data_IF_598703463159
#
_entry.id   IF_598703463159
#
_cell.length_a   1.000
_cell.length_b   1.000
_cell.length_c   1.000
_cell.angle_alpha   90.00
_cell.angle_beta   90.00
_cell.angle_gamma   90.00
#
_symmetry.space_group_name_H-M   'P 1'
#
loop_
_entity.id
_entity.type
_entity.pdbx_description
1 polymer ?
#
# COMPACT_ATOMS: atom_id res chain seq x y z
N UNK A 1 22.67 -17.37 -18.86
CA UNK A 1 21.31 -17.53 -19.52
C UNK A 1 20.34 -17.94 -18.54
N UNK A 2 20.02 -18.92 -17.54
CA UNK A 2 18.59 -18.93 -16.86
C UNK A 2 19.05 -17.78 -16.10
N UNK A 3 19.71 -17.36 -15.64
CA UNK A 3 19.18 -15.95 -14.09
C UNK A 3 18.93 -15.14 -14.79
N UNK A 4 19.05 -14.84 -16.40
CA UNK A 4 18.30 -13.34 -17.18
C UNK A 4 16.79 -13.82 -17.41
N UNK A 5 16.68 -14.90 -17.93
CA UNK A 5 15.53 -15.55 -17.83
C UNK A 5 14.34 -15.86 -16.91
N UNK A 6 15.11 -15.88 -15.74
CA UNK A 6 14.19 -16.09 -14.40
C UNK A 6 13.96 -14.41 -13.83
N UNK A 7 14.84 -13.28 -13.86
CA UNK A 7 14.75 -11.68 -13.64
C UNK A 7 13.57 -11.24 -14.50
N UNK A 8 13.70 -11.44 -16.02
CA UNK A 8 12.61 -11.06 -16.82
C UNK A 8 11.06 -11.80 -16.48
N UNK A 9 11.22 -13.09 -15.81
CA UNK A 9 9.92 -13.24 -15.77
C UNK A 9 9.42 -12.89 -14.56
N UNK A 10 10.29 -12.71 -13.53
CA UNK A 10 9.88 -12.03 -11.47
C UNK A 10 9.20 -10.58 -12.27
N UNK A 11 9.81 -10.01 -12.78
CA UNK A 11 9.30 -8.33 -13.30
C UNK A 11 8.35 -8.50 -14.36
N UNK A 12 8.11 -9.59 -15.32
CA UNK A 12 6.66 -9.37 -16.00
C UNK A 12 5.68 -9.87 -15.19
N UNK A 13 5.33 -10.60 -14.11
CA UNK A 13 4.52 -11.34 -13.37
C UNK A 13 4.30 -10.14 -12.28
N UNK A 14 5.41 -9.37 -11.93
CA UNK A 14 5.60 -8.10 -11.30
C UNK A 14 3.88 -7.15 -11.35
N UNK A 15 4.82 -6.87 -13.26
CA UNK A 15 4.04 -5.73 -13.85
C UNK A 15 2.70 -6.27 -13.96
N UNK A 16 2.28 -7.27 -14.51
CA UNK A 16 0.84 -7.90 -14.31
C UNK A 16 0.23 -7.96 -12.79
N UNK A 17 0.68 -8.22 -12.26
CA UNK A 17 0.12 -8.53 -10.81
C UNK A 17 -0.27 -7.10 -10.59
N UNK A 18 0.65 -6.07 -10.44
CA UNK A 18 0.57 -4.66 -10.15
C UNK A 18 -0.57 -3.67 -11.71
N UNK A 19 -0.51 -4.24 -12.35
CA UNK A 19 -1.51 -4.49 -13.09
C UNK A 19 -2.62 -4.22 -13.40
N UNK A 20 -3.15 -5.87 -12.94
CA UNK A 20 -4.78 -6.22 -11.88
C UNK A 20 -4.80 -5.48 -10.40
N UNK A 21 -3.98 -4.97 -9.65
CA UNK A 21 -4.56 -4.56 -8.48
C UNK A 21 -5.07 -3.40 -8.62
N UNK A 22 -3.64 -2.25 -9.87
CA UNK A 22 -4.69 -0.82 -9.92
C UNK A 22 -5.66 -0.97 -10.97
N UNK A 23 -5.71 -2.19 -12.10
CA UNK A 23 -7.22 -1.99 -12.77
C UNK A 23 -8.53 -2.86 -12.19
N UNK A 24 -8.25 -3.27 -10.88
CA UNK A 24 -9.39 -3.51 -9.86
C UNK A 24 -10.52 -2.40 -9.87
N UNK A 25 -9.34 -1.31 -9.24
CA UNK A 25 -10.28 -0.30 -8.61
C UNK A 25 -11.18 0.46 -9.86
N UNK A 26 -10.67 0.56 -10.77
CA UNK A 26 -11.63 0.98 -11.90
C UNK A 26 -12.34 -0.04 -12.43
N UNK A 27 -12.69 -1.15 -12.11
CA UNK A 27 -13.34 -2.46 -12.75
C UNK A 27 -14.67 -2.26 -11.84
N UNK A 28 -14.03 -1.54 -10.27
CA UNK A 28 -14.92 -1.94 -9.81
C UNK A 28 -16.30 -0.17 -9.46
N UNK A 29 -15.77 0.56 -9.75
CA UNK A 29 -16.22 1.59 -9.63
C UNK A 29 -16.73 1.84 -10.85
N UNK A 30 -16.59 1.08 -12.25
CA UNK A 30 -17.05 0.98 -13.54
C UNK A 30 -18.58 0.06 -13.32
N UNK A 31 -18.52 -0.95 -12.67
CA UNK A 31 -19.32 -1.87 -12.64
C UNK A 31 -20.63 -1.50 -11.98
N UNK A 32 -19.93 -0.95 -10.54
CA UNK A 32 -20.56 -0.29 -9.76
C UNK A 32 -21.68 1.07 -10.41
N UNK A 33 -20.99 1.75 -11.19
CA UNK A 33 -22.10 2.82 -11.81
C UNK A 33 -22.83 2.88 -13.22
N UNK A 34 -22.86 1.95 -13.56
CA UNK A 34 -23.21 1.23 -14.63
C UNK A 34 -24.40 -0.13 -13.82
N UNK A 35 -24.14 -0.41 -12.94
CA UNK A 35 -25.18 -1.56 -12.55
C UNK A 35 -26.58 -0.56 -11.01
N UNK A 36 -25.28 0.14 -10.58
CA UNK A 36 -26.75 0.58 -9.22
C UNK A 36 -26.61 2.41 -9.45
N UNK A 37 -25.91 2.74 -10.60
CA UNK A 37 -26.44 4.12 -10.99
C UNK A 37 -25.17 5.29 -10.57
N UNK A 38 -25.10 6.36 -10.38
CA UNK A 38 -24.20 6.93 -10.04
C UNK A 38 -24.26 7.76 -8.46
N UNK A 39 -25.52 7.99 -8.00
CA UNK A 39 -25.47 8.08 -6.86
C UNK A 39 -24.67 7.22 -5.62
N UNK A 40 -25.05 5.79 -6.09
CA UNK A 40 -24.55 4.38 -5.17
C UNK A 40 -22.89 4.42 -5.16
N UNK A 41 -22.43 4.38 -6.73
CA UNK A 41 -21.64 4.86 -7.16
C UNK A 41 -20.18 5.63 -6.37
N UNK A 42 -20.82 7.01 -6.33
CA UNK A 42 -20.39 7.94 -5.53
C UNK A 42 -20.20 7.58 -4.23
N UNK A 43 -21.16 7.11 -3.18
CA UNK A 43 -20.65 6.68 -2.09
C UNK A 43 -19.39 5.83 -1.94
N UNK A 44 -20.10 4.49 -3.06
CA UNK A 44 -18.63 3.63 -3.04
C UNK A 44 -17.03 4.28 -3.22
N UNK A 45 -17.03 5.19 -4.24
CA UNK A 45 -15.89 6.23 -4.41
C UNK A 45 -15.29 6.52 -3.38
N UNK A 46 -16.18 7.03 -2.40
CA UNK A 46 -15.69 7.86 -1.02
C UNK A 46 -15.20 6.47 -0.28
N UNK A 47 -16.23 5.88 -0.02
CA UNK A 47 -15.44 4.96 0.42
C UNK A 47 -14.27 4.14 0.76
N UNK A 48 -14.19 3.97 -0.91
CA UNK A 48 -13.08 3.24 -1.31
C UNK A 48 -11.48 4.28 -1.22
N UNK A 49 -11.87 5.47 -1.53
CA UNK A 49 -11.04 6.17 -1.19
C UNK A 49 -10.53 6.24 0.34
N UNK A 50 -11.35 6.03 1.08
CA UNK A 50 -11.11 6.29 2.35
C UNK A 50 -10.64 4.85 2.85
N UNK A 51 -10.84 4.03 2.41
CA UNK A 51 -10.24 2.51 2.75
C UNK A 51 -8.85 2.63 1.92
N UNK A 52 -8.90 3.22 0.87
CA UNK A 52 -7.28 3.17 0.73
C UNK A 52 -6.32 3.69 1.63
N UNK A 53 -7.28 5.01 2.00
CA UNK A 53 -5.95 5.74 2.90
C UNK A 53 -5.82 5.28 4.28
N UNK A 54 -6.85 4.84 4.63
CA UNK A 54 -6.67 3.74 5.86
C UNK A 54 -5.84 2.49 5.61
N UNK A 55 -5.84 2.09 4.47
CA UNK A 55 -4.89 0.84 3.91
C UNK A 55 -3.38 1.42 4.28
N UNK A 56 -2.90 2.44 4.49
CA UNK A 56 -1.78 3.03 4.46
C UNK A 56 -1.25 2.61 6.27
N UNK A 57 -2.45 2.69 7.31
CA UNK A 57 -2.00 2.08 8.85
C UNK A 57 -2.24 0.72 8.57
N UNK A 58 -2.91 0.19 7.53
CA UNK A 58 -2.46 -1.43 7.62
C UNK A 58 -1.40 -1.80 7.29
N UNK A 59 -0.73 -1.21 6.22
CA UNK A 59 0.66 -1.34 5.70
C UNK A 59 1.92 -1.14 6.80
N UNK A 60 1.54 0.39 7.20
CA UNK A 60 2.29 1.10 8.24
C UNK A 60 3.81 1.27 7.58
N UNK A 61 4.24 0.74 6.28
CA UNK A 61 5.42 0.69 5.63
C UNK A 61 6.30 -0.26 6.31
N UNK A 62 5.80 -0.95 6.80
CA UNK A 62 6.44 -2.69 7.35
C UNK A 62 7.12 -3.59 6.13
N UNK A 63 6.65 -3.89 4.94
CA UNK A 63 6.89 -4.06 3.54
C UNK A 63 8.25 -3.82 2.90
N UNK A 64 8.40 -2.66 3.34
CA UNK A 64 9.94 -1.97 2.65
C UNK A 64 10.85 -2.03 3.63
N UNK A 65 10.84 -2.14 4.99
CA UNK A 65 11.51 -2.40 5.87
C UNK A 65 11.77 -3.79 5.71
N UNK A 66 10.65 -5.24 5.90
CA UNK A 66 10.85 -6.19 5.92
C UNK A 66 11.43 -6.46 4.50
N UNK A 67 11.36 -6.56 3.37
CA UNK A 67 11.96 -6.64 2.16
C UNK A 67 13.79 -6.33 2.08
N UNK A 68 13.97 -5.43 3.14
CA UNK A 68 15.31 -4.43 3.26
C UNK A 68 16.00 -5.54 4.10
N UNK A 69 15.38 -6.34 5.08
CA UNK A 69 16.05 -6.86 6.48
C UNK A 69 16.82 -8.33 6.20
N UNK A 70 18.50 -8.12 5.41
CA UNK A 70 18.57 -9.01 5.20
C UNK A 70 19.33 -9.71 5.96
N UNK A 71 19.23 -9.07 7.21
CA UNK A 71 19.87 -9.84 8.13
C UNK A 71 19.21 -10.46 9.25
N UNK A 72 17.81 -10.45 8.89
CA UNK A 72 16.99 -11.21 9.63
C UNK A 72 16.62 -10.76 10.94
N UNK A 73 16.52 -9.68 11.21
CA UNK A 73 16.50 -9.13 12.73
C UNK A 73 15.57 -9.45 13.26
N UNK A 74 13.97 -9.05 12.36
CA UNK A 74 12.82 -9.49 12.91
C UNK A 74 12.14 -10.77 12.05
N UNK A 75 11.89 -11.67 13.14
CA UNK A 75 11.15 -13.49 12.52
C UNK A 75 10.12 -12.77 11.47
N UNK A 76 9.43 -13.42 11.03
CA UNK A 76 8.17 -13.74 9.87
C UNK A 76 7.29 -13.39 11.08
N UNK A 77 7.23 -14.46 12.00
CA UNK A 77 6.39 -14.12 13.25
C UNK A 77 6.11 -13.07 13.71
N UNK A 78 7.08 -11.87 14.26
CA UNK A 78 6.71 -10.41 14.82
C UNK A 78 6.39 -9.46 13.54
N UNK A 79 6.77 -9.85 12.29
CA UNK A 79 5.93 -8.96 11.03
C UNK A 79 4.38 -9.29 10.63
N UNK A 80 4.51 -10.67 10.95
CA UNK A 80 2.97 -11.31 11.09
C UNK A 80 2.17 -10.44 12.32
N UNK A 81 2.58 -10.49 13.50
CA UNK A 81 1.87 -9.34 14.69
C UNK A 81 1.90 -8.37 14.35
N UNK A 82 2.67 -7.71 13.82
CA UNK A 82 3.12 -6.50 13.46
C UNK A 82 1.51 -5.81 12.32
N UNK A 83 1.38 -6.81 11.44
CA UNK A 83 0.46 -6.75 10.72
C UNK A 83 -1.17 -6.70 11.81
N UNK A 84 -1.47 -7.78 12.35
CA UNK A 84 -2.37 -7.74 12.96
C UNK A 84 -2.55 -6.80 13.92
N UNK A 85 -1.90 -6.13 14.63
CA UNK A 85 -1.92 -5.14 15.24
C UNK A 85 -2.37 -4.02 14.81
N UNK A 86 -1.64 -3.36 13.39
CA UNK A 86 -1.60 -1.97 12.38
C UNK A 86 -3.08 -2.62 11.47
N UNK A 87 -3.40 -3.65 11.07
CA UNK A 87 -4.91 -3.90 10.43
C UNK A 87 -5.98 -4.17 11.53
N UNK A 88 -5.88 -4.27 12.57
CA UNK A 88 -6.83 -3.80 13.94
C UNK A 88 -6.88 -2.57 13.79
N UNK A 89 -6.25 -1.67 14.44
CA UNK A 89 -6.23 -0.36 14.09
C UNK A 89 -6.72 0.03 13.20
N UNK A 90 -6.47 0.02 11.64
CA UNK A 90 -7.00 0.43 10.45
C UNK A 90 -9.13 -0.22 10.45
N UNK A 91 -8.92 -1.24 10.80
CA UNK A 91 -10.49 -1.53 11.24
C UNK A 91 -11.61 -0.76 12.20
N UNK A 92 -10.58 -0.88 13.17
CA UNK A 92 -10.97 0.21 14.40
C UNK A 92 -11.35 1.94 13.77
N UNK A 93 -10.21 2.19 12.94
CA UNK A 93 -10.31 3.65 12.66
C UNK A 93 -11.53 3.52 11.36
N UNK A 94 -11.66 2.43 10.52
CA UNK A 94 -12.46 2.82 9.45
C UNK A 94 -14.20 2.78 10.22
N UNK A 95 -14.20 1.58 11.38
CA UNK A 95 -15.45 1.31 12.04
C UNK A 95 -16.03 3.16 12.57
N UNK A 96 -14.82 3.75 13.12
CA UNK A 96 -15.40 5.05 14.08
C UNK A 96 -15.48 5.89 12.47
N UNK A 97 -14.86 5.83 11.37
CA UNK A 97 -14.82 6.87 10.54
C UNK A 97 -16.56 6.61 9.68
N UNK A 98 -17.00 5.13 9.43
CA UNK A 98 -18.17 5.00 8.97
C UNK A 98 -19.41 5.08 9.60
N UNK A 99 -19.38 5.01 11.06
CA UNK A 99 -20.66 5.25 12.07
C UNK A 99 -20.64 6.96 12.33
N UNK A 100 -19.40 7.82 12.03
CA UNK A 100 -19.80 9.29 12.35
C UNK A 100 -20.71 10.01 10.60
N UNK A 101 -19.90 9.08 9.86
CA UNK A 101 -20.21 9.59 8.10
C UNK A 101 -21.24 9.05 7.50
N UNK A 102 -22.14 7.61 8.26
CA UNK A 102 -22.95 7.09 7.50
C UNK A 102 -23.83 6.56 8.10
N UNK A 103 -24.81 6.13 7.32
CA UNK A 103 -25.98 6.09 8.34
C UNK A 103 -26.81 4.57 7.73
N UNK A 104 -27.66 3.62 8.64
CA UNK A 104 -28.18 2.16 8.05
C UNK A 104 -27.38 1.32 7.08
N UNK A 105 -27.72 1.01 6.57
CA UNK A 105 -26.76 -0.18 5.81
C UNK A 105 -25.04 0.93 5.09
N UNK A 106 -25.75 1.77 4.81
CA UNK A 106 -24.08 2.58 4.23
C UNK A 106 -23.17 2.29 5.04
N UNK A 107 -23.06 2.38 6.55
CA UNK A 107 -22.20 1.42 7.66
C UNK A 107 -21.43 0.44 7.37
N UNK A 108 -22.66 -0.40 6.83
CA UNK A 108 -21.92 -1.78 6.58
C UNK A 108 -21.15 -1.93 5.62
N UNK A 109 -21.50 -1.42 4.74
CA UNK A 109 -20.69 -1.51 3.28
C UNK A 109 -19.77 -0.92 3.13
N UNK A 110 -19.39 0.45 4.00
CA UNK A 110 -18.14 0.48 4.02
C UNK A 110 -17.18 0.41 4.78
N UNK A 111 -17.98 -0.91 6.07
CA UNK A 111 -16.95 -1.17 6.70
C UNK A 111 -15.92 -2.60 6.05
N UNK A 112 -17.15 -3.41 5.01
CA UNK A 112 -17.12 -4.44 4.24
C UNK A 112 -15.89 -3.91 3.08
N UNK A 113 -16.33 -2.55 2.70
CA UNK A 113 -15.31 -2.24 1.58
C UNK A 113 -13.57 -1.49 1.94
N UNK A 114 -13.55 -1.33 3.30
CA UNK A 114 -12.69 -1.03 4.27
C UNK A 114 -11.71 -2.43 4.82
N UNK A 115 -12.52 -3.68 4.62
CA UNK A 115 -12.27 -4.80 5.25
C UNK A 115 -11.82 -5.67 4.05
N UNK A 116 -12.22 -5.09 2.38
CA UNK A 116 -11.64 -5.38 1.05
C UNK A 116 -10.23 -4.71 0.97
N UNK A 117 -10.00 -3.61 1.75
CA UNK A 117 -8.89 -3.23 1.52
C UNK A 117 -7.58 -3.86 2.81
N UNK A 118 -8.61 -3.79 3.54
CA UNK A 118 -7.52 -4.77 5.18
C UNK A 118 -6.81 -5.70 4.45
N UNK A 119 -7.65 -7.10 3.78
CA UNK A 119 -7.28 -7.98 2.46
C UNK A 119 -5.65 -7.74 1.90
N UNK A 120 -6.00 -6.55 1.39
CA UNK A 120 -4.40 -5.85 0.50
C UNK A 120 -3.18 -6.07 1.58
N UNK A 121 -3.21 -5.35 2.66
CA UNK A 121 -2.83 -5.11 4.02
C UNK A 121 -2.32 -6.74 4.57
N UNK A 122 -3.30 -7.28 4.62
CA UNK A 122 -3.27 -9.03 5.00
C UNK A 122 -2.10 -9.22 4.40
N UNK A 123 -2.19 -9.42 2.87
CA UNK A 123 -1.41 -9.78 1.87
C UNK A 123 0.04 -9.68 1.81
N UNK A 124 0.42 -8.12 1.78
CA UNK A 124 1.48 -7.08 2.02
C UNK A 124 2.78 -7.97 2.85
N UNK A 125 2.12 -8.48 3.92
CA UNK A 125 3.47 -9.42 4.70
C UNK A 125 3.81 -11.02 4.29
N UNK A 126 3.07 -11.69 3.61
CA UNK A 126 3.26 -12.58 2.69
C UNK A 126 4.51 -12.37 1.31
N UNK A 127 4.09 -11.20 0.64
CA UNK A 127 4.75 -10.62 -0.42
C UNK A 127 5.75 -9.86 -0.18
N UNK A 128 6.11 -9.11 1.26
CA UNK A 128 7.22 -9.02 1.90
C UNK A 128 8.20 -10.41 2.13
N UNK A 129 7.80 -11.50 2.65
CA UNK A 129 8.78 -12.55 3.11
C UNK A 129 8.72 -13.00 1.64
N UNK A 130 8.21 -12.91 0.90
CA UNK A 130 8.53 -13.80 -0.67
C UNK A 130 9.45 -13.22 -1.56
N UNK A 131 9.51 -11.67 -1.15
CA UNK A 131 10.55 -10.47 -1.63
C UNK A 131 12.02 -10.57 -0.80
N UNK A 132 11.82 -10.99 0.33
CA UNK A 132 12.78 -10.95 1.19
C UNK A 132 13.63 -12.25 0.73
N UNK A 133 13.01 -13.61 0.03
CA UNK A 133 13.28 -14.55 -0.03
C UNK A 133 13.71 -14.41 -1.37
N UNK A 134 13.72 -13.66 -2.20
CA UNK A 134 13.92 -13.43 -3.84
C UNK A 134 13.17 -13.99 -4.61
N UNK A 135 11.71 -14.50 -4.39
CA UNK A 135 11.08 -15.22 -5.03
C UNK A 135 9.62 -14.05 -5.42
N UNK A 136 10.16 -12.76 -5.97
CA UNK A 136 9.17 -11.90 -7.11
C UNK A 136 8.46 -12.67 -7.84
N UNK A 137 8.99 -13.28 -8.48
CA UNK A 137 8.11 -14.22 -9.21
C UNK A 137 6.90 -15.04 -9.17
N UNK A 138 6.98 -15.57 -7.80
CA UNK A 138 5.72 -15.93 -7.02
C UNK A 138 4.57 -14.95 -6.07
N UNK A 139 5.40 -14.10 -6.00
CA UNK A 139 4.67 -12.45 -5.08
C UNK A 139 3.84 -12.55 -6.43
N UNK A 140 4.20 -11.76 -7.45
CA UNK A 140 3.59 -11.67 -8.53
C UNK A 140 2.36 -12.45 -8.84
N UNK A 141 2.28 -13.32 -9.15
CA UNK A 141 1.75 -14.64 -9.09
C UNK A 141 0.41 -14.99 -8.49
N UNK A 142 0.64 -14.66 -6.94
CA UNK A 142 0.04 -14.61 -5.92
C UNK A 142 -0.94 -13.50 -5.86
N UNK A 143 -0.49 -12.17 -6.31
CA UNK A 143 -1.68 -11.05 -6.30
C UNK A 143 -2.04 -10.68 -8.03
N UNK A 144 -1.45 -11.31 -8.23
CA UNK A 144 -2.89 -11.80 -9.98
C UNK A 144 -3.42 -12.39 -9.77
N UNK A 145 -3.72 -13.48 -9.00
CA UNK A 145 -4.74 -14.85 -8.90
C UNK A 145 -5.98 -14.59 -8.03
N UNK A 146 -5.44 -13.50 -6.97
CA UNK A 146 -6.38 -13.13 -5.65
C UNK A 146 -6.54 -11.69 -6.44
N UNK A 147 -6.61 -11.03 -7.14
CA UNK A 147 -6.95 -9.47 -7.69
C UNK A 147 -7.39 -10.37 -9.10
N UNK A 148 -7.59 -10.74 -9.99
CA UNK A 148 -8.20 -11.23 -11.23
C UNK A 148 -9.44 -11.84 -10.41
N UNK A 149 -9.45 -13.06 -9.41
CA UNK A 149 -10.43 -13.64 -8.28
C UNK A 149 -11.87 -12.64 -8.21
N UNK A 150 -10.59 -11.37 -7.03
CA UNK A 150 -11.99 -10.76 -6.92
C UNK A 150 -12.67 -9.99 -7.56
N UNK A 151 -11.74 -9.28 -8.48
CA UNK A 151 -12.57 -8.69 -9.68
C UNK A 151 -13.60 -9.31 -10.28
N UNK A 152 -13.51 -10.43 -10.69
CA UNK A 152 -14.69 -11.35 -11.27
C UNK A 152 -15.40 -11.78 -10.50
N UNK A 153 -14.96 -12.12 -9.40
CA UNK A 153 -16.31 -12.60 -8.31
C UNK A 153 -17.15 -11.08 -8.11
N UNK A 154 -16.67 -9.95 -7.63
CA UNK A 154 -16.91 -8.80 -7.32
C UNK A 154 -18.16 -8.46 -8.66
N UNK A 155 -17.66 -8.32 -10.06
CA UNK A 155 -18.74 -8.32 -10.52
C UNK A 155 -19.82 -8.96 -11.36
N UNK A 156 -19.05 -10.60 -11.25
CA UNK A 156 -20.50 -11.77 -11.19
C UNK A 156 -22.01 -11.51 -9.93
N UNK A 157 -20.99 -11.24 -8.77
CA UNK A 157 -22.11 -10.93 -8.02
C UNK A 157 -23.13 -9.88 -8.02
N UNK A 158 -22.22 -8.54 -8.50
CA UNK A 158 -22.79 -7.68 -8.61
C UNK A 158 -24.07 -7.10 -9.59
N UNK A 159 -23.83 -8.08 -11.13
CA UNK A 159 -24.62 -8.28 -11.93
C UNK A 159 -25.78 -9.01 -11.48
N UNK A 160 -25.83 -10.09 -11.08
CA UNK A 160 -27.08 -11.43 -10.67
C UNK A 160 -27.79 -10.69 -8.98
N UNK A 161 -27.20 -9.96 -8.34
CA UNK A 161 -27.89 -9.39 -7.23
C UNK A 161 -28.25 -8.11 -7.05
N UNK A 162 -27.59 -7.60 -8.15
CA UNK A 162 -27.51 -5.63 -7.93
C UNK A 162 -28.11 -5.44 -6.89
N UNK A 163 -26.87 -5.75 -5.87
CA UNK A 163 -27.11 -5.05 -4.60
C UNK A 163 -25.59 -4.84 -4.01
N UNK A 164 -25.26 -3.59 -3.73
CA UNK A 164 -23.41 -3.33 -3.58
C UNK A 164 -23.52 -3.76 -1.85
N UNK A 165 -24.47 -4.30 -0.64
CA UNK A 165 -24.33 -4.65 0.25
C UNK A 165 -23.74 -6.07 0.14
N UNK A 166 -24.66 -7.30 -0.43
CA UNK A 166 -24.13 -8.37 -1.26
C UNK A 166 -23.16 -8.50 -1.32
N UNK A 167 -22.96 -7.85 -2.59
CA UNK A 167 -21.10 -7.91 -2.95
C UNK A 167 -20.42 -7.86 -2.67
N UNK A 168 -20.23 -6.78 -1.72
CA UNK A 168 -18.91 -6.27 -0.93
C UNK A 168 -19.26 -7.29 0.05
N UNK A 169 -20.26 -7.36 0.89
CA UNK A 169 -19.72 -8.67 2.19
C UNK A 169 -19.38 -10.18 1.15
N UNK A 170 -19.94 -10.54 0.63
CA UNK A 170 -19.71 -11.41 0.07
C UNK A 170 -17.86 -11.81 -0.63
N UNK A 171 -17.58 -10.94 -1.53
CA UNK A 171 -16.23 -10.62 -2.13
C UNK A 171 -15.16 -10.42 -0.97
N UNK A 172 -15.52 -9.46 0.78
CA UNK A 172 -14.34 -9.61 1.41
C UNK A 172 -14.39 -10.80 2.11
N UNK A 173 -15.39 -11.49 2.66
CA UNK A 173 -15.28 -12.83 2.95
C UNK A 173 -14.39 -13.71 1.87
N UNK A 174 -14.85 -14.22 0.73
CA UNK A 174 -14.38 -14.93 -0.13
C UNK A 174 -12.71 -14.27 -0.74
N UNK A 175 -12.65 -13.20 -0.67
CA UNK A 175 -11.12 -12.85 -0.96
C UNK A 175 -10.23 -12.95 0.22
N UNK A 176 -10.97 -12.92 1.24
CA UNK A 176 -10.26 -13.03 2.93
C UNK A 176 -9.92 -14.70 3.03
N UNK A 177 -10.39 -15.58 2.32
CA UNK A 177 -10.25 -17.03 2.74
C UNK A 177 -9.28 -17.17 1.39
N UNK A 178 -9.40 -16.87 -0.03
CA UNK A 178 -8.16 -17.16 -0.61
C UNK A 178 -7.01 -16.17 -0.83
N UNK A 179 -7.18 -15.14 0.11
CA UNK A 179 -5.35 -14.58 0.06
C UNK A 179 -4.47 -15.41 1.43
N UNK A 180 -5.78 -16.15 2.32
CA UNK A 180 -5.31 -16.55 3.48
C UNK A 180 -4.70 -18.18 2.74
N UNK A 181 -5.48 -18.62 1.67
CA UNK A 181 -5.11 -20.31 1.18
C UNK A 181 -4.28 -20.01 0.38
N UNK A 182 -3.77 -19.39 -1.02
CA UNK A 182 -3.01 -19.15 -1.75
C UNK A 182 -1.68 -18.30 -0.99
N UNK A 183 -1.64 -17.13 -0.28
CA UNK A 183 -0.04 -16.66 0.33
C UNK A 183 0.02 -17.89 1.53
N UNK A 184 -0.74 -18.36 1.97
CA UNK A 184 0.47 -19.02 3.27
C UNK A 184 0.79 -20.14 2.18
N UNK A 185 0.26 -21.11 1.24
CA UNK A 185 0.77 -21.77 0.15
C UNK A 185 2.00 -21.50 -0.64
N UNK A 186 1.85 -20.36 -1.07
CA UNK A 186 3.35 -19.79 -1.56
C UNK A 186 4.40 -19.46 -0.27
N UNK A 187 4.00 -18.93 0.47
CA UNK A 187 4.79 -18.61 2.11
C UNK A 187 5.22 -20.12 2.26
N UNK A 188 4.52 -20.99 2.39
CA UNK A 188 5.46 -22.26 2.63
C UNK A 188 5.94 -22.95 2.11
N UNK A 189 5.98 -22.58 0.83
CA UNK A 189 6.70 -23.36 -0.69
C UNK A 189 8.01 -22.55 -0.88
N UNK A 190 7.90 -21.39 -0.85
CA UNK A 190 8.52 -20.62 -1.22
C UNK A 190 9.53 -19.37 -0.39
N UNK A 191 8.94 -19.28 1.08
CA UNK A 191 9.28 -18.04 2.48
C UNK A 191 10.07 -18.77 3.02
N UNK A 192 10.25 -17.64 3.86
CA UNK A 192 11.09 -18.08 5.58
C UNK A 192 10.21 -19.22 6.11
N UNK A 193 10.89 -19.96 6.76
CA UNK A 193 10.20 -20.86 7.93
C UNK A 193 9.63 -20.04 8.83
N UNK A 194 8.26 -20.59 9.48
CA UNK A 194 8.14 -20.23 11.00
C UNK A 194 9.15 -20.37 11.62
N UNK A 195 10.11 -19.83 12.54
CA UNK A 195 10.99 -19.61 13.78
C UNK A 195 10.30 -20.48 15.00
N UNK A 196 9.14 -20.92 15.23
CA UNK A 196 8.27 -21.79 15.57
C UNK A 196 8.04 -23.29 15.59
N UNK A 197 8.76 -23.54 14.10
CA UNK A 197 8.95 -24.89 13.35
C UNK A 197 10.50 -25.41 14.24
N UNK A 198 11.43 -24.56 14.18
CA UNK A 198 12.66 -25.13 14.94
C UNK A 198 12.53 -25.35 16.01
N UNK A 199 11.69 -24.59 17.20
CA UNK A 199 11.79 -25.06 18.65
C UNK A 199 11.19 -26.36 18.68
N UNK A 200 10.27 -26.79 17.97
CA UNK A 200 9.56 -28.42 17.98
C UNK A 200 11.02 -29.12 17.96
N UNK A 201 11.65 -29.25 16.84
CA UNK A 201 13.00 -30.03 16.44
C UNK A 201 14.27 -29.43 17.71
N UNK A 202 14.46 -28.34 18.14
CA UNK A 202 15.14 -28.00 19.28
C UNK A 202 14.43 -28.71 20.55
N UNK A 203 13.22 -28.73 20.93
CA UNK A 203 13.04 -29.68 22.24
C UNK A 203 12.85 -31.15 21.73
N UNK A 204 12.53 -31.02 20.39
CA UNK A 204 12.98 -33.09 20.58
C UNK A 204 14.12 -33.61 20.36
N UNK A 205 15.43 -32.59 19.75
CA UNK A 205 16.87 -33.18 20.02
C UNK A 205 17.22 -32.81 21.33
N UNK A 206 16.77 -31.70 22.41
CA UNK A 206 16.74 -31.89 23.91
C UNK A 206 16.45 -32.61 24.51
N UNK A 207 15.18 -33.75 24.12
CA UNK A 207 14.35 -34.49 24.67
C UNK A 207 15.14 -35.76 24.66
N UNK A 208 16.03 -36.10 23.33
CA UNK A 208 16.58 -36.75 23.02
C UNK A 208 17.52 -36.97 23.65
N UNK A 209 18.31 -35.84 23.59
CA UNK A 209 20.04 -35.37 24.17
C UNK A 209 19.48 -35.95 26.02
N UNK A 210 18.54 -35.23 26.58
CA UNK A 210 18.26 -36.18 27.71
C UNK A 210 17.95 -37.19 28.15
N UNK A 211 17.36 -37.77 27.21
CA UNK A 211 17.07 -38.94 26.95
C UNK A 211 18.23 -40.16 27.15
N UNK A 212 19.46 -39.73 26.26
CA UNK A 212 20.80 -40.36 26.44
C UNK A 212 21.52 -39.81 27.21
N UNK A 213 21.41 -39.07 28.02
CA UNK A 213 22.30 -38.95 29.37
C UNK A 213 21.77 -39.69 30.40
N UNK A 214 20.45 -39.79 30.26
CA UNK A 214 19.58 -40.37 31.63
C UNK A 214 20.10 -42.41 31.15
N UNK A 215 20.38 -42.79 29.97
CA UNK A 215 20.81 -43.83 29.99
C UNK A 215 22.43 -44.01 30.00
N UNK A 216 22.98 -43.08 30.18
CA UNK A 216 24.72 -43.49 30.13
C UNK A 216 24.55 -43.70 32.13
N UNK A 217 23.75 -43.38 33.13
CA UNK A 217 23.89 -43.39 34.49
C UNK A 217 23.55 -44.49 34.86
N UNK A 218 22.69 -45.00 34.26
CA UNK A 218 22.29 -46.61 35.14
C UNK A 218 23.38 -47.66 35.09
N UNK A 219 24.87 -47.20 34.49
CA UNK A 219 25.61 -48.76 34.69
C UNK A 219 26.61 -47.94 35.67
N UNK A 220 26.67 -48.18 36.67
CA UNK A 220 27.43 -48.56 38.34
C UNK A 220 26.33 -48.61 39.32
N UNK A 221 26.27 -49.73 40.09
CA UNK A 221 26.64 -50.20 41.60
C UNK A 221 25.86 -48.91 42.84
N UNK A 222 25.15 -50.04 43.48
CA UNK A 222 25.34 -49.92 44.55
C UNK A 222 24.05 -48.90 45.50
N UNK A 223 23.19 -49.82 45.95
CA UNK A 223 22.35 -49.43 46.90
C UNK A 223 22.76 -47.93 47.40
N UNK A 224 21.66 -47.17 47.72
CA UNK A 224 20.65 -46.66 48.47
C UNK A 224 18.94 -46.18 48.50
N UNK A 225 18.42 -46.77 48.46
CA UNK A 225 17.00 -46.08 48.66
C UNK A 225 16.65 -44.29 49.12
N UNK A 226 16.48 -43.40 48.43
CA UNK A 226 15.94 -42.02 48.83
C UNK A 226 14.71 -41.99 47.81
N UNK A 227 12.87 -42.35 49.02
CA UNK A 227 12.32 -41.55 48.53
C UNK A 227 12.26 -40.41 47.52
N UNK A 228 11.94 -39.91 46.53
CA UNK A 228 11.26 -38.71 45.66
C UNK A 228 10.37 -38.81 46.05
N UNK A 229 9.73 -37.51 46.41
CA UNK A 229 8.35 -36.97 46.39
C UNK A 229 7.88 -35.68 45.46
N UNK A 230 6.92 -36.11 45.25
CA UNK A 230 5.72 -35.66 44.13
C UNK A 230 5.72 -34.36 44.22
N UNK A 231 6.96 -33.57 43.95
CA UNK A 231 6.75 -31.87 44.17
C UNK A 231 6.73 -31.21 43.30
N UNK A 232 7.66 -31.67 41.46
CA UNK A 232 8.35 -31.19 40.34
C UNK A 232 7.29 -31.22 39.54
N UNK A 233 5.86 -31.38 39.87
CA UNK A 233 5.18 -31.13 38.76
C UNK A 233 4.41 -30.19 38.04
N UNK A 234 4.39 -29.13 39.47
CA UNK A 234 3.62 -27.83 39.52
C UNK A 234 4.30 -26.85 39.08
N UNK A 235 5.45 -27.07 39.58
CA UNK A 235 7.07 -26.06 38.99
C UNK A 235 6.95 -25.49 37.40
N UNK A 236 6.73 -26.92 36.68
CA UNK A 236 7.29 -26.97 35.43
C UNK A 236 6.17 -26.47 34.50
N UNK A 237 5.06 -26.79 35.16
CA UNK A 237 3.76 -25.81 34.62
C UNK A 237 3.76 -24.38 34.72
N UNK A 238 4.16 -23.81 35.74
CA UNK A 238 4.38 -22.15 36.39
C UNK A 238 5.68 -21.99 35.45
N UNK A 239 6.51 -22.55 35.26
CA UNK A 239 7.51 -22.45 34.53
C UNK A 239 6.90 -22.27 33.05
N UNK A 240 6.37 -23.28 32.58
CA UNK A 240 6.22 -23.23 30.80
C UNK A 240 5.64 -21.93 31.15
N UNK A 241 4.37 -21.79 31.94
CA UNK A 241 3.34 -20.45 31.72
C UNK A 241 4.41 -18.67 31.47
N UNK A 242 5.19 -18.88 32.78
CA UNK A 242 6.08 -17.69 32.71
C UNK A 242 7.07 -17.97 31.79
N UNK A 243 7.25 -18.46 31.21
CA UNK A 243 8.27 -18.46 29.96
C UNK A 243 7.81 -18.34 28.81
N UNK A 244 6.69 -18.55 28.62
CA UNK A 244 5.90 -17.93 27.41
C UNK A 244 4.91 -16.33 27.98
N UNK A 245 4.82 -15.99 28.81
CA UNK A 245 4.54 -15.00 28.83
C UNK A 245 5.85 -13.80 28.73
N UNK A 246 6.88 -14.30 29.00
CA UNK A 246 8.08 -13.59 28.74
C UNK A 246 8.52 -13.44 27.30
N UNK A 247 8.56 -14.52 27.17
CA UNK A 247 8.80 -14.87 25.47
C UNK A 247 7.59 -13.79 24.20
N UNK A 248 6.26 -13.91 24.90
CA UNK A 248 5.13 -12.78 24.29
C UNK A 248 5.85 -11.41 24.49
N UNK A 249 6.41 -10.82 25.92
CA UNK A 249 6.24 -9.56 26.42
C UNK A 249 7.63 -9.19 25.08
N UNK A 250 8.38 -9.98 25.11
CA UNK A 250 9.29 -9.74 24.38
C UNK A 250 9.13 -9.64 22.95
N UNK A 251 8.76 -10.34 22.19
CA UNK A 251 8.02 -10.34 21.09
C UNK A 251 7.15 -8.98 20.55
N UNK A 252 6.11 -8.30 21.84
CA UNK A 252 6.16 -7.37 21.60
C UNK A 252 6.56 -6.00 21.75
N UNK A 253 7.12 -6.29 22.44
CA UNK A 253 8.59 -5.00 22.61
C UNK A 253 9.46 -4.59 21.30
N UNK A 254 9.68 -6.02 20.66
CA UNK A 254 10.54 -5.83 18.98
C UNK A 254 9.31 -5.42 18.30
N UNK A 255 8.32 -5.81 18.06
CA UNK A 255 7.55 -5.58 17.42
C UNK A 255 6.92 -3.80 17.67
N UNK A 256 6.97 -3.16 18.49
CA UNK A 256 6.76 -1.84 18.68
C UNK A 256 7.80 -0.57 18.02
N UNK A 257 9.30 -1.66 18.33
CA UNK A 257 10.47 -1.18 17.89
C UNK A 257 10.59 -0.78 16.73
N UNK A 258 10.02 -2.45 16.07
CA UNK A 258 9.83 -2.44 14.64
C UNK A 258 8.86 -1.45 14.24
N UNK A 259 7.91 -0.57 14.64
CA UNK A 259 6.68 0.36 14.06
C UNK A 259 7.15 1.47 14.38
N UNK A 260 7.80 1.85 15.20
CA UNK A 260 8.45 3.26 15.52
C UNK A 260 9.71 3.65 14.55
N UNK A 261 10.55 2.23 13.66
CA UNK A 261 11.44 2.69 12.47
C UNK A 261 10.39 3.08 11.48
N UNK A 262 9.44 2.33 11.53
CA UNK A 262 8.53 2.83 10.05
C UNK A 262 7.83 3.81 10.12
N UNK A 263 7.48 3.95 11.32
CA UNK A 263 6.32 5.69 11.59
C UNK A 263 7.05 6.17 10.43
N UNK A 264 7.85 7.35 10.41
CA UNK A 264 8.28 8.20 9.65
C UNK A 264 7.99 8.40 7.67
N UNK A 265 8.01 6.77 7.53
CA UNK A 265 7.64 6.19 6.52
C UNK A 265 6.47 5.94 6.07
N UNK A 266 5.41 5.17 7.08
CA UNK A 266 4.25 5.41 7.11
C UNK A 266 3.30 6.51 7.50
N UNK A 267 3.62 7.94 8.22
CA UNK A 267 2.92 9.35 7.71
C UNK A 267 3.18 9.78 6.52
N UNK A 268 4.80 9.79 6.04
CA UNK A 268 4.83 10.01 4.44
C UNK A 268 3.99 9.34 3.57
N UNK A 269 4.12 8.24 3.63
CA UNK A 269 2.96 7.40 2.54
C UNK A 269 1.50 8.15 2.59
N UNK A 270 0.96 7.88 3.51
CA UNK A 270 -0.50 8.27 4.62
C UNK A 270 -0.65 10.28 4.23
N UNK A 271 0.10 10.91 4.64
CA UNK A 271 -0.11 12.25 4.00
C UNK A 271 -0.27 12.10 2.16
N UNK A 272 1.26 11.85 2.02
CA UNK A 272 0.86 11.51 0.21
C UNK A 272 -0.64 11.37 -0.32
N UNK A 273 -1.09 9.93 0.25
CA UNK A 273 -2.25 9.76 -0.44
C UNK A 273 -3.40 10.74 0.52
N UNK A 274 -3.26 11.24 1.35
CA UNK A 274 -4.34 12.17 1.81
C UNK A 274 -4.51 13.20 1.21
N UNK A 275 -3.69 14.02 0.38
CA UNK A 275 -3.49 14.65 -0.25
C UNK A 275 -4.26 14.58 -1.94
N UNK A 276 -3.97 13.66 -2.82
CA UNK A 276 -4.76 13.26 -3.20
C UNK A 276 -6.43 12.99 -3.32
N UNK A 277 -6.63 12.50 -1.86
CA UNK A 277 -8.27 12.59 -1.26
C UNK A 277 -8.54 13.48 -0.66
N UNK A 278 -8.27 14.68 -0.37
CA UNK A 278 -8.72 15.98 0.38
C UNK A 278 -9.84 16.53 -0.43
N UNK A 279 -9.73 16.53 -1.79
CA UNK A 279 -10.50 17.10 -2.70
C UNK A 279 -11.98 16.14 -2.61
N UNK A 280 -12.45 15.02 -2.14
CA UNK A 280 -13.31 13.78 -2.40
C UNK A 280 -14.16 14.38 -1.16
N UNK A 281 -12.82 14.40 -0.19
CA UNK A 281 -13.60 14.80 1.60
C UNK A 281 -14.39 15.69 1.46
N UNK A 282 -13.75 17.43 0.98
CA UNK A 282 -14.03 18.03 0.56
C UNK A 282 -15.74 18.48 0.32
N UNK A 283 -15.68 17.79 -1.01
CA UNK A 283 -16.66 17.39 -1.45
C UNK A 283 -18.40 16.62 -0.73
N UNK A 284 -17.61 15.86 -0.45
CA UNK A 284 -18.47 14.67 0.98
C UNK A 284 -19.20 15.88 1.85
N UNK A 285 -18.72 16.75 2.31
CA UNK A 285 -19.44 17.84 2.83
C UNK A 285 -20.42 18.56 2.08
N UNK A 286 -20.56 19.24 0.82
CA UNK A 286 -20.56 20.22 0.40
C UNK A 286 -22.27 19.93 -1.03
N UNK A 287 -21.52 18.53 -1.28
CA UNK A 287 -22.28 17.89 -2.53
C UNK A 287 -23.02 16.81 -2.58
N UNK A 288 -23.57 16.51 -3.17
CA UNK A 288 -24.24 15.00 -3.18
C UNK A 288 -23.30 13.90 -3.60
N UNK A 289 -23.25 12.32 -3.40
CA UNK A 289 -22.95 11.30 -3.80
C UNK A 289 -22.31 11.30 -5.56
N UNK A 290 -23.92 11.81 -6.42
CA UNK A 290 -23.15 11.59 -7.66
C UNK A 290 -21.73 12.80 -8.33
N UNK A 291 -21.81 13.87 -7.54
CA UNK A 291 -21.12 14.91 -7.85
C UNK A 291 -19.03 13.88 -7.24
N UNK A 292 -19.21 12.83 -6.73
CA UNK A 292 -17.76 12.28 -5.94
C UNK A 292 -17.71 11.06 -7.10
N UNK A 293 -18.78 10.51 -7.89
CA UNK A 293 -18.67 10.22 -9.05
C UNK A 293 -18.43 10.45 -10.29
N UNK A 294 -18.51 11.27 -10.67
CA UNK A 294 -18.16 12.52 -11.81
C UNK A 294 -16.77 12.64 -11.66
N UNK A 295 -16.06 13.51 -10.23
CA UNK A 295 -15.02 13.73 -10.25
C UNK A 295 -14.40 12.78 -10.27
N UNK A 296 -14.28 11.36 -9.82
CA UNK A 296 -13.61 10.15 -9.49
C UNK A 296 -13.74 9.31 -11.12
N UNK A 297 -14.61 10.07 -11.82
CA UNK A 297 -14.43 9.06 -13.19
C UNK A 297 -13.25 9.94 -14.28
N UNK A 298 -13.39 11.28 -14.13
CA UNK A 298 -12.88 12.43 -14.63
C UNK A 298 -11.08 12.38 -13.76
N UNK A 299 -11.17 11.84 -12.84
CA UNK A 299 -9.68 11.89 -12.34
C UNK A 299 -8.99 10.89 -12.58
N UNK A 300 -9.34 9.41 -12.88
CA UNK A 300 -8.79 7.84 -13.17
C UNK A 300 -8.02 8.82 -14.24
N UNK A 301 -8.12 9.05 -15.69
CA UNK A 301 -6.64 9.79 -16.62
C UNK A 301 -5.36 10.00 -16.20
N UNK A 302 -5.97 10.87 -14.56
CA UNK A 302 -4.45 11.54 -14.18
C UNK A 302 -4.06 11.03 -13.23
N UNK A 303 -4.64 9.37 -12.48
CA UNK A 303 -3.82 8.35 -11.85
C UNK A 303 -3.04 7.75 -13.21
N UNK A 304 -3.86 6.92 -14.75
CA UNK A 304 -2.96 6.69 -15.25
C UNK A 304 -1.62 7.28 -15.72
N UNK A 305 -1.75 8.70 -15.65
CA UNK A 305 -0.71 9.61 -16.14
C UNK A 305 0.42 9.24 -15.25
N UNK A 306 -0.07 8.87 -14.08
CA UNK A 306 1.32 8.85 -12.85
C UNK A 306 1.53 7.11 -12.96
N UNK A 307 0.84 6.28 -13.02
CA UNK A 307 1.18 4.96 -13.20
C UNK A 307 2.60 4.91 -14.48
N UNK A 308 1.95 5.72 -15.61
CA UNK A 308 3.07 5.47 -16.67
C UNK A 308 4.11 6.15 -16.77
N UNK A 309 4.17 7.47 -15.44
CA UNK A 309 5.43 7.40 -15.45
C UNK A 309 6.28 6.93 -14.63
N UNK A 310 5.75 5.97 -13.90
CA UNK A 310 6.50 4.98 -12.68
C UNK A 310 7.09 3.92 -13.33
N UNK A 311 6.62 3.11 -15.07
CA UNK A 311 7.33 2.28 -15.76
C UNK A 311 8.13 3.24 -16.36
N UNK A 312 8.32 4.53 -17.20
CA UNK A 312 9.25 5.25 -17.72
C UNK A 312 10.57 5.49 -16.30
N UNK A 313 10.27 6.09 -15.52
CA UNK A 313 11.32 6.03 -14.38
C UNK A 313 11.97 5.40 -13.83
N UNK A 314 10.98 4.34 -13.19
CA UNK A 314 11.96 3.13 -12.47
C UNK A 314 13.72 2.57 -13.00
N UNK A 315 13.57 2.33 -14.50
CA UNK A 315 14.41 1.63 -14.91
C UNK A 315 15.93 2.94 -15.12
N UNK A 316 15.40 4.42 -14.90
CA UNK A 316 16.37 5.45 -15.01
C UNK A 316 16.35 6.04 -13.19
N UNK A 317 16.25 5.24 -12.51
CA UNK A 317 16.43 5.75 -11.03
C UNK A 317 18.51 5.28 -10.85
N UNK A 318 18.63 4.32 -11.01
CA UNK A 318 19.86 3.92 -11.04
C UNK A 318 21.03 4.66 -11.59
N UNK A 319 20.48 5.00 -13.01
CA UNK A 319 21.67 5.90 -13.51
C UNK A 319 21.51 7.30 -12.82
N UNK A 320 20.61 7.86 -12.65
CA UNK A 320 20.44 9.20 -11.64
C UNK A 320 21.36 8.80 -10.57
N UNK A 321 21.22 7.77 -9.86
CA UNK A 321 21.68 7.38 -8.51
C UNK A 321 23.41 7.24 -8.70
N UNK A 322 24.00 6.78 -10.19
CA UNK A 322 25.57 6.74 -10.45
C UNK A 322 25.96 8.08 -10.45
N UNK A 323 25.36 8.93 -11.58
CA UNK A 323 25.82 10.33 -11.70
C UNK A 323 25.73 10.98 -10.84
N UNK A 324 24.93 10.87 -9.66
CA UNK A 324 25.20 11.68 -8.54
C UNK A 324 26.59 11.39 -7.48
N UNK A 325 26.19 9.96 -7.46
CA UNK A 325 27.91 9.63 -6.77
C UNK A 325 28.97 9.61 -7.73
N UNK A 326 29.01 9.49 -8.80
CA UNK A 326 30.67 10.02 -9.93
C UNK A 326 30.75 11.06 -9.67
N UNK A 327 30.43 11.91 -8.83
CA UNK A 327 30.15 13.33 -8.64
C UNK A 327 30.01 14.32 -10.34
N UNK A 328 29.55 13.80 -11.31
CA UNK A 328 29.17 14.36 -12.44
C UNK A 328 28.44 15.20 -12.30
N UNK A 329 27.95 16.33 -11.80
CA UNK A 329 26.72 17.37 -11.44
C UNK A 329 26.25 17.91 -12.74
N UNK A 330 26.83 17.77 -14.28
CA UNK A 330 26.81 18.98 -15.23
C UNK A 330 25.72 17.61 -16.39
N UNK A 331 25.97 16.34 -16.13
CA UNK A 331 25.78 15.02 -16.67
C UNK A 331 24.26 15.01 -15.79
N UNK A 332 24.61 14.82 -14.20
CA UNK A 332 23.25 14.81 -13.87
C UNK A 332 22.13 15.76 -13.81
N UNK A 333 22.86 17.04 -13.89
CA UNK A 333 21.50 18.06 -14.11
C UNK A 333 20.79 17.83 -15.73
N UNK A 334 21.75 17.63 -16.70
CA UNK A 334 20.89 17.41 -18.03
C UNK A 334 20.30 15.82 -18.25
N UNK A 335 20.50 15.19 -17.57
CA UNK A 335 20.12 13.63 -17.64
C UNK A 335 18.25 13.92 -16.92
N UNK A 336 18.53 14.95 -15.54
CA UNK A 336 17.67 15.01 -15.17
C UNK A 336 15.92 16.05 -16.09
N UNK A 337 17.21 16.97 -16.54
CA UNK A 337 16.45 18.03 -17.06
C UNK A 337 15.71 16.99 -18.25
N UNK A 338 16.29 16.53 -19.16
CA UNK A 338 16.09 15.45 -19.83
C UNK A 338 14.67 14.60 -19.96
N UNK A 339 14.79 13.86 -18.65
CA UNK A 339 13.53 12.83 -18.10
C UNK A 339 12.39 14.09 -17.92
N UNK A 340 12.36 15.22 -17.21
CA UNK A 340 11.09 16.20 -17.43
C UNK A 340 10.69 16.65 -18.44
N UNK A 341 11.76 16.70 -19.23
CA UNK A 341 11.46 17.11 -20.74
C UNK A 341 10.40 15.83 -21.38
N UNK A 342 11.00 14.59 -21.07
CA UNK A 342 10.30 13.96 -21.84
C UNK A 342 8.50 13.64 -21.39
N UNK A 343 8.50 13.81 -20.19
CA UNK A 343 7.59 13.30 -18.95
C UNK A 343 6.06 14.71 -19.50
N UNK A 344 7.13 15.90 -19.58
CA UNK A 344 6.35 17.06 -20.15
C UNK A 344 5.28 16.82 -21.60
N UNK A 345 6.31 16.57 -22.34
CA UNK A 345 5.94 16.13 -23.61
C UNK A 345 4.55 14.98 -23.74
N UNK A 346 4.97 13.98 -23.26
CA UNK A 346 4.32 12.87 -22.79
C UNK A 346 2.73 13.17 -22.16
N UNK A 347 3.09 14.39 -21.03
CA UNK A 347 1.94 14.88 -20.82
C UNK A 347 1.11 15.62 -21.41
N UNK A 348 1.68 16.17 -22.24
CA UNK A 348 1.30 17.55 -23.03
C UNK A 348 0.14 16.46 -24.20
N UNK A 349 0.68 15.71 -24.77
CA UNK A 349 0.50 14.98 -25.72
C UNK A 349 -1.37 13.82 -24.77
N UNK A 350 -0.94 13.61 -23.80
CA UNK A 350 -2.28 12.95 -22.91
C UNK A 350 -3.03 14.21 -22.38
N UNK A 351 -3.12 15.76 -22.50
CA UNK A 351 -3.89 16.62 -21.84
C UNK A 351 -5.06 16.91 -23.77
N UNK A 352 -4.00 16.65 -24.23
CA UNK A 352 -4.39 16.66 -26.02
C UNK A 352 -5.43 16.13 -26.55
N UNK A 353 -4.96 14.82 -26.48
CA UNK A 353 -5.92 13.53 -26.33
C UNK A 353 -6.79 13.42 -25.76
N UNK A 354 -6.32 13.70 -23.85
CA UNK A 354 -8.10 13.89 -23.17
C UNK A 354 -8.79 14.83 -23.94
N UNK A 355 -8.30 16.06 -23.94
CA UNK A 355 -9.34 16.81 -24.74
C UNK A 355 -10.15 16.64 -26.00
N UNK A 356 -9.54 15.56 -26.86
CA UNK A 356 -10.45 15.71 -28.40
C UNK A 356 -10.73 14.43 -27.88
N UNK A 357 -10.66 13.15 -27.29
CA UNK A 357 -11.56 12.25 -27.18
C UNK A 357 -11.93 11.50 -25.74
N UNK A 358 -10.97 11.67 -25.21
CA UNK A 358 -10.81 11.31 -23.49
C UNK A 358 -12.13 11.44 -22.91
N UNK A 359 -12.94 12.28 -22.86
CA UNK A 359 -14.23 12.59 -22.05
C UNK A 359 -15.24 11.73 -22.49
N UNK A 360 -15.82 11.61 -24.04
CA UNK A 360 -16.43 10.94 -25.14
C UNK A 360 -15.85 9.65 -24.04
N UNK A 361 -14.58 9.21 -24.35
CA UNK A 361 -14.57 7.82 -24.18
C UNK A 361 -15.43 7.25 -22.87
N UNK A 362 -14.90 7.93 -21.57
CA UNK A 362 -15.10 8.09 -20.54
C UNK A 362 -16.44 7.82 -20.29
N UNK A 363 -17.72 8.80 -20.90
CA UNK A 363 -18.98 8.82 -21.07
C UNK A 363 -19.37 7.35 -21.81
N UNK A 364 -19.01 6.83 -22.45
CA UNK A 364 -19.46 5.40 -23.69
C UNK A 364 -19.29 4.65 -22.31
N UNK A 365 -17.90 4.84 -21.61
CA UNK A 365 -17.46 3.72 -20.37
C UNK A 365 -17.98 3.78 -19.32
N UNK A 366 -18.62 4.70 -18.83
CA UNK A 366 -19.07 4.92 -17.38
C UNK A 366 -20.53 5.27 -17.94
N UNK A 367 -20.91 5.42 -19.23
CA UNK A 367 -22.55 5.96 -19.13
C UNK A 367 -23.38 6.91 -18.49
N UNK A 368 -22.02 7.75 -18.34
CA UNK A 368 -22.85 9.01 -17.41
C UNK A 368 -22.39 9.92 -18.11
N UNK A 369 -23.35 11.63 -18.12
CA UNK A 369 -23.02 12.42 -19.16
C UNK A 369 -21.96 13.46 -17.99
N UNK A 370 -20.61 13.50 -18.71
CA UNK A 370 -19.60 14.29 -18.35
C UNK A 370 -19.72 15.86 -19.23
N UNK A 371 -20.51 16.05 -20.10
CA UNK A 371 -20.73 17.15 -21.10
C UNK A 371 -20.24 18.63 -20.16
N UNK A 372 -20.81 18.52 -18.95
CA UNK A 372 -20.52 19.66 -18.19
C UNK A 372 -19.63 20.15 -17.80
N UNK A 373 -19.05 18.77 -17.68
CA UNK A 373 -17.28 18.89 -16.99
C UNK A 373 -16.16 19.27 -17.70
N UNK A 374 -16.52 19.72 -18.71
CA UNK A 374 -15.04 19.67 -19.82
C UNK A 374 -13.94 20.38 -19.22
N UNK A 375 -14.20 21.52 -18.42
CA UNK A 375 -13.27 22.42 -18.37
C UNK A 375 -12.27 21.54 -16.85
N UNK A 376 -13.37 20.76 -16.17
CA UNK A 376 -12.54 20.24 -14.35
C UNK A 376 -11.73 18.96 -15.18
N UNK A 377 -11.95 18.43 -15.87
CA UNK A 377 -11.28 17.37 -16.76
C UNK A 377 -9.88 17.65 -16.86
N UNK A 378 -9.80 19.15 -17.82
CA UNK A 378 -8.69 19.43 -18.20
C UNK A 378 -7.65 19.78 -17.41
N UNK A 379 -8.36 20.38 -16.06
CA UNK A 379 -7.56 21.18 -15.20
C UNK A 379 -7.11 19.52 -13.83
N UNK A 380 -7.85 18.55 -14.45
CA UNK A 380 -7.39 17.18 -13.83
C UNK A 380 -6.42 16.46 -14.09
N UNK A 381 -6.06 16.54 -16.09
CA UNK A 381 -5.01 15.98 -16.89
C UNK A 381 -4.17 16.92 -16.05
N UNK A 382 -3.99 18.58 -16.25
CA UNK A 382 -2.61 19.08 -15.84
C UNK A 382 -2.29 19.10 -14.61
N UNK A 383 -3.53 18.69 -13.25
CA UNK A 383 -2.86 18.50 -12.04
C UNK A 383 -2.38 16.99 -12.01
N UNK A 384 -2.35 15.76 -12.61
CA UNK A 384 -2.04 14.73 -13.22
C UNK A 384 -0.75 14.95 -13.80
N UNK A 385 -0.39 15.36 -14.62
CA UNK A 385 0.63 15.50 -15.35
C UNK A 385 1.88 16.50 -14.15
N UNK A 386 1.63 17.22 -13.92
CA UNK A 386 2.10 18.09 -11.94
C UNK A 386 2.62 17.29 -11.43
N UNK A 387 2.04 16.12 -10.69
CA UNK A 387 1.65 14.78 -10.13
C UNK A 387 2.77 14.02 -10.36
N UNK A 388 2.91 13.80 -11.74
CA UNK A 388 3.89 12.71 -12.66
C UNK A 388 5.25 13.30 -12.42
N UNK A 389 5.73 14.77 -12.65
CA UNK A 389 7.11 15.24 -12.28
C UNK A 389 6.84 14.98 -10.73
N UNK A 390 6.12 15.49 -9.84
CA UNK A 390 6.48 15.22 -8.26
C UNK A 390 6.37 14.13 -8.19
N UNK A 391 6.10 12.57 -8.62
CA UNK A 391 6.59 11.20 -8.32
C UNK A 391 8.07 11.46 -8.61
N UNK A 392 8.17 11.97 -9.46
CA UNK A 392 9.89 11.90 -10.10
C UNK A 392 10.97 12.42 -9.64
N UNK A 393 10.70 14.16 -9.14
CA UNK A 393 11.48 14.71 -7.95
C UNK A 393 11.52 14.34 -6.80
N UNK A 394 10.37 13.45 -6.35
CA UNK A 394 10.29 12.20 -5.19
C UNK A 394 11.37 11.52 -5.23
N UNK A 395 11.24 10.60 -6.29
CA UNK A 395 12.08 9.54 -6.47
C UNK A 395 13.39 10.23 -6.43
N UNK A 396 13.95 11.18 -7.65
CA UNK A 396 15.16 11.56 -7.33
C UNK A 396 15.95 11.74 -6.11
N UNK A 397 15.11 12.86 -4.94
CA UNK A 397 15.69 12.78 -3.21
C UNK A 397 15.58 11.87 -2.95
N UNK A 398 14.87 10.54 -2.69
CA UNK A 398 15.35 9.60 -2.48
C UNK A 398 16.54 8.62 -2.87
N UNK A 399 16.67 8.85 -4.10
CA UNK A 399 18.31 8.33 -4.67
C UNK A 399 19.20 8.88 -4.50
N UNK A 400 19.11 10.20 -4.08
CA UNK A 400 20.43 10.88 -4.08
C UNK A 400 20.49 11.17 -2.09
N UNK A 401 19.76 10.36 -1.58
CA UNK A 401 19.65 10.42 -0.24
C UNK A 401 19.12 11.61 0.88
N UNK A 402 18.56 12.45 0.29
CA UNK A 402 17.88 13.32 0.96
C UNK A 402 16.10 12.95 1.38
N UNK A 403 15.79 12.19 1.78
CA UNK A 403 14.55 11.80 1.76
C UNK A 403 13.93 12.05 3.30
N UNK A 404 14.86 12.70 3.68
CA UNK A 404 14.17 13.37 5.21
C UNK A 404 13.41 14.20 4.62
N UNK A 405 13.05 15.29 3.70
CA UNK A 405 12.76 16.75 3.60
C UNK A 405 11.12 16.62 2.76
N UNK A 406 10.97 14.96 2.90
CA UNK A 406 9.60 14.76 2.30
C UNK A 406 8.08 14.57 3.48
N UNK A 407 8.75 14.83 4.82
CA UNK A 407 7.80 14.65 6.01
C UNK A 407 7.36 15.89 5.79
N UNK A 408 8.29 16.93 5.79
CA UNK A 408 7.93 18.66 6.07
C UNK A 408 7.27 19.10 4.74
N UNK A 409 7.39 18.65 3.48
CA UNK A 409 7.02 19.18 2.40
C UNK A 409 5.42 18.44 2.20
N UNK A 410 5.10 17.18 2.44
CA UNK A 410 4.09 17.09 2.83
C UNK A 410 3.18 17.40 3.73
N UNK A 411 3.63 17.92 4.75
CA UNK A 411 2.96 18.43 6.23
C UNK A 411 2.56 19.65 5.59
N UNK A 412 3.03 20.47 5.24
CA UNK A 412 3.19 21.90 4.57
C UNK A 412 1.72 22.09 4.15
N UNK A 413 2.40 20.78 2.89
CA UNK A 413 1.17 21.06 1.67
C UNK A 413 -0.50 20.51 2.46
N UNK A 414 -0.17 19.75 2.91
CA UNK A 414 -1.34 19.00 3.92
C UNK A 414 -2.29 20.31 4.55
N UNK A 415 -1.26 20.87 5.36
CA UNK A 415 -1.65 22.02 5.86
C UNK A 415 -2.62 23.47 5.09
N UNK A 416 -1.78 23.52 3.36
CA UNK A 416 -2.56 24.45 3.28
C UNK A 416 -3.78 23.85 2.54
N UNK A 417 -3.48 22.84 1.89
CA UNK A 417 -4.59 22.31 0.82
C UNK A 417 -5.97 21.94 1.65
N UNK A 418 -5.96 21.36 2.79
CA UNK A 418 -6.96 21.15 3.56
C UNK A 418 -7.94 22.63 4.34
N UNK A 419 -7.00 23.19 4.50
CA UNK A 419 -7.74 24.66 5.05
C UNK A 419 -8.53 25.41 3.88
N UNK A 420 -7.65 25.50 2.33
CA UNK A 420 -8.70 26.13 1.65
C UNK A 420 -9.66 25.27 0.99
N UNK A 421 -9.83 23.79 1.03
CA UNK A 421 -10.59 22.59 0.17
C UNK A 421 -12.13 23.06 0.40
N UNK A 422 -12.67 23.16 1.67
CA UNK A 422 -13.85 23.06 1.52
C UNK A 422 -13.79 24.51 1.14
N UNK A 423 -13.65 26.00 1.08
CA UNK A 423 -14.65 26.97 0.59
C UNK A 423 -13.92 26.97 -0.90
N UNK A 424 -12.85 26.10 -1.55
CA UNK A 424 -12.81 26.01 -3.10
C UNK A 424 -14.01 25.21 -3.52
N UNK A 425 -14.42 24.52 -2.75
CA UNK A 425 -15.46 23.17 -2.76
C UNK A 425 -17.38 24.47 -2.79
N UNK A 426 -16.85 24.91 -1.50
CA UNK A 426 -18.47 25.79 -1.82
C UNK A 426 -18.71 27.05 -2.86
N UNK A 427 -17.31 27.29 -3.25
CA UNK A 427 -17.70 28.37 -3.98
C UNK A 427 -17.61 27.77 -5.52
N UNK A 428 -17.04 26.59 -5.55
CA UNK A 428 -17.14 26.08 -7.39
C UNK A 428 -16.92 24.93 -7.47
N UNK A 429 -17.69 24.12 -6.85
CA UNK A 429 -18.52 22.97 -6.70
C UNK A 429 -16.87 22.10 -7.41
N UNK A 430 -17.43 21.06 -7.76
CA UNK A 430 -16.08 19.83 -8.85
C UNK A 430 -15.02 20.70 -8.87
N UNK A 431 -15.19 22.38 -9.63
CA UNK A 431 -13.88 23.07 -10.17
C UNK A 431 -13.46 23.09 -9.03
N UNK A 432 -13.70 23.73 -8.06
CA UNK A 432 -13.09 24.18 -6.24
C UNK A 432 -12.16 22.57 -6.16
N UNK A 433 -12.80 21.53 -6.01
CA UNK A 433 -12.44 20.22 -5.75
C UNK A 433 -10.90 19.83 -6.56
N UNK A 434 -11.58 19.91 -8.09
CA UNK A 434 -10.26 20.04 -9.43
C UNK A 434 -8.52 21.25 -9.68
N UNK A 435 -9.57 22.09 -8.96
CA UNK A 435 -8.17 23.45 -8.48
C UNK A 435 -7.64 22.87 -7.29
N UNK A 436 -8.12 22.70 -6.15
CA UNK A 436 -7.51 21.81 -5.22
C UNK A 436 -6.29 21.04 -4.96
N UNK A 437 -6.97 19.82 -6.29
CA UNK A 437 -6.24 18.68 -6.69
C UNK A 437 -4.96 19.42 -7.52
N UNK A 438 -4.80 20.42 -8.36
CA UNK A 438 -4.21 21.12 -8.46
C UNK A 438 -3.09 21.97 -8.06
N UNK A 439 -3.90 22.62 -6.90
CA UNK A 439 -2.87 23.40 -5.96
C UNK A 439 -2.07 22.50 -5.29
N UNK A 440 -2.31 21.36 -5.07
CA UNK A 440 -1.68 20.46 -4.09
C UNK A 440 -0.40 19.87 -5.00
N UNK A 441 -0.59 19.75 -5.99
CA UNK A 441 0.65 19.39 -7.06
C UNK A 441 1.40 20.01 -7.37
N UNK A 442 1.01 21.71 -7.79
CA UNK A 442 1.96 22.34 -7.69
C UNK A 442 2.71 23.19 -6.99
N UNK A 443 2.29 23.05 -5.35
CA UNK A 443 2.96 23.01 -4.33
C UNK A 443 3.54 22.45 -3.71
N UNK A 444 3.42 20.60 -4.14
CA UNK A 444 4.62 19.68 -4.18
C UNK A 444 5.35 19.94 -4.96
N UNK A 445 5.46 19.79 -6.35
CA UNK A 445 6.55 20.43 -7.33
C UNK A 445 7.42 21.29 -7.05
N UNK A 446 6.32 22.70 -6.27
CA UNK A 446 7.85 24.29 -6.08
C UNK A 446 8.48 23.58 -5.30
N UNK A 447 8.23 23.13 -4.47
CA UNK A 447 8.24 22.47 -2.89
C UNK A 447 10.26 21.57 -3.54
N UNK A 448 9.46 20.24 -4.02
CA UNK A 448 10.79 19.46 -4.20
C UNK A 448 11.58 20.12 -5.38
N UNK A 449 11.07 20.50 -6.50
CA UNK A 449 12.14 21.42 -7.24
C UNK A 449 13.08 22.35 -6.65
N UNK A 450 12.54 23.31 -5.47
CA UNK A 450 13.33 24.06 -4.78
C UNK A 450 14.22 23.38 -3.86
N UNK A 451 14.09 22.12 -3.24
CA UNK A 451 14.86 21.19 -2.47
C UNK A 451 15.83 20.91 -3.11
N UNK A 452 15.44 20.01 -4.63
CA UNK A 452 16.81 19.36 -5.14
C UNK A 452 17.89 20.65 -5.81
N UNK A 453 16.99 21.65 -6.39
CA UNK A 453 18.12 23.32 -6.87
C UNK A 453 18.81 23.14 -5.97
N UNK A 454 18.62 23.48 -4.55
CA UNK A 454 19.23 23.90 -2.97
C UNK A 454 20.53 22.64 -3.45
N UNK A 455 20.17 21.45 -3.48
CA UNK A 455 20.88 20.16 -3.17
C UNK A 455 21.96 20.45 -3.99
N UNK A 456 22.05 20.67 -5.23
CA UNK A 456 22.42 21.13 -6.70
C UNK A 456 23.74 21.71 -6.11
N UNK A 457 23.41 23.05 -6.18
CA UNK A 457 23.99 24.51 -5.56
C UNK A 457 24.72 24.08 -4.43
N UNK A 458 24.30 23.59 -3.57
CA UNK A 458 25.45 23.05 -2.22
C UNK A 458 26.41 22.09 -2.63
N UNK A 459 26.44 21.20 -3.70
CA UNK A 459 27.18 20.25 -4.27
C UNK A 459 27.81 20.94 -4.70
N UNK A 460 27.58 21.95 -5.70
CA UNK A 460 28.43 22.29 -6.51
C UNK A 460 28.94 23.51 -5.54
N UNK A 461 28.95 24.26 -4.93
CA UNK A 461 29.87 24.53 -3.78
C UNK A 461 30.85 24.62 -3.18
N UNK A 462 30.51 22.72 -2.74
CA UNK A 462 31.49 21.58 -1.93
C UNK A 462 32.64 21.16 -3.00
N UNK A 463 32.71 21.53 -4.31
CA UNK A 463 33.48 21.66 -5.33
C UNK A 463 34.57 22.89 -5.87
#
# INVERSE_FOLDING_TARGET
MNKEKNVKKAFLWNMIGSTCYSGSSFLYLLVVTRICGATLAGFFSLSYATAQLLLQVGRYGVRTYQATDLNQKYSFSEYKLSRVITCGLMMLFGIIYSSFNFSGEYIVISIFIIMMKMIDAVEDVFHGNLQQNYHVEQMGKALTIRNVYSAVFFTGILMVTKSLYITCTATAVTSLILCLAVNSWFARRYGMPDATADNTTCQHDAKQAMGDAYKCKTDQSSGNTHKCEASQGMDTANKCEASHSIGDSHKFRHVTKLLKICTPMFIGTFLSLLLYNVPKYAMANVLTDEYQTYYSILFMPSFVITLMCEFVFKPTITTIAQLWWENDLKKFTMYVLRIITVILVCCAGIVVGGHLIGRTLLEIIYGVDLSPYKLQFIVLLIGGGIGAEVYMLYNILIAIRWGKCMLPVYSVTAVITIAVARTMVNQWGIMGASLNYLLSCSILFVLFASILIFVILRKKRQK
#
